data_IF_726956491646
#
_entry.id   IF_726956491646
#
_cell.length_a   1.000
_cell.length_b   1.000
_cell.length_c   1.000
_cell.angle_alpha   90.00
_cell.angle_beta   90.00
_cell.angle_gamma   90.00
#
_symmetry.space_group_name_H-M   'P 1'
#
loop_
_entity.id
_entity.type
_entity.pdbx_description
1 polymer ?
#
# COMPACT_ATOMS: atom_id res chain seq x y z
N UNK A 1 -12.04 -28.25 3.93
CA UNK A 1 -11.05 -28.02 4.91
C UNK A 1 -10.35 -26.43 4.71
N UNK A 2 -9.74 -25.63 5.79
CA UNK A 2 -9.48 -24.55 5.39
C UNK A 2 -8.00 -24.82 5.00
N UNK A 3 -7.68 -24.15 4.03
CA UNK A 3 -5.99 -24.12 3.66
C UNK A 3 -5.40 -23.84 4.71
N UNK A 4 -4.08 -24.00 5.40
CA UNK A 4 -2.87 -23.63 6.06
C UNK A 4 -3.03 -22.26 5.57
N UNK A 5 -2.24 -21.83 6.08
CA UNK A 5 -1.97 -20.50 6.07
C UNK A 5 -0.56 -20.25 4.89
N UNK A 6 0.26 -21.87 5.16
CA UNK A 6 1.63 -21.47 3.92
C UNK A 6 1.13 -21.72 2.69
N UNK A 7 -0.53 -22.41 2.61
CA UNK A 7 -0.79 -22.86 1.31
C UNK A 7 -1.50 -21.60 0.81
N UNK A 8 -1.96 -20.87 1.17
CA UNK A 8 -2.65 -19.36 1.17
C UNK A 8 -1.64 -18.44 0.90
N UNK A 9 -0.19 -18.20 1.60
CA UNK A 9 0.81 -17.64 0.73
C UNK A 9 1.41 -18.16 -0.01
N UNK A 10 0.98 -19.17 -0.80
CA UNK A 10 1.84 -19.70 -2.17
C UNK A 10 1.18 -19.46 -2.98
N UNK A 11 -0.16 -19.17 -2.84
CA UNK A 11 -0.86 -18.89 -3.67
C UNK A 11 -0.52 -17.28 -4.28
N UNK A 12 -0.57 -16.36 -3.28
CA UNK A 12 0.00 -15.08 -3.45
C UNK A 12 1.61 -14.85 -4.13
N UNK A 13 1.80 -14.46 -5.44
CA UNK A 13 2.82 -14.10 -5.98
C UNK A 13 4.16 -13.33 -5.85
N UNK A 14 4.14 -12.58 -3.56
CA UNK A 14 4.73 -11.90 -3.48
C UNK A 14 5.56 -12.19 -2.83
N UNK A 15 4.96 -13.52 -1.93
CA UNK A 15 5.79 -13.80 -0.44
C UNK A 15 7.18 -14.20 -0.96
N UNK A 16 8.21 -14.23 -0.23
CA UNK A 16 9.74 -14.79 -0.78
C UNK A 16 10.12 -14.78 -2.32
N UNK A 17 9.32 -14.38 -3.15
CA UNK A 17 9.63 -13.91 -4.32
C UNK A 17 10.61 -12.60 -4.80
N UNK A 18 12.22 -13.32 -4.95
CA UNK A 18 12.84 -11.94 -5.52
C UNK A 18 12.28 -11.66 -6.43
N UNK A 19 12.66 -9.66 -6.94
CA UNK A 19 12.54 -9.50 -7.60
C UNK A 19 13.61 -9.68 -8.58
N UNK A 20 13.51 -9.64 -9.71
CA UNK A 20 14.37 -10.27 -11.11
C UNK A 20 15.03 -8.59 -11.12
N UNK A 21 16.67 -8.84 -11.23
CA UNK A 21 17.24 -7.29 -11.74
C UNK A 21 17.61 -7.17 -13.08
N UNK A 22 16.32 -7.27 -13.90
CA UNK A 22 15.84 -7.23 -15.27
C UNK A 22 15.70 -5.78 -15.35
N UNK A 23 15.21 -5.40 -16.55
CA UNK A 23 14.54 -4.33 -17.06
C UNK A 23 15.43 -3.03 -16.66
N UNK A 24 14.89 -2.17 -16.94
CA UNK A 24 14.94 -0.66 -16.65
C UNK A 24 15.05 0.16 -15.41
N UNK A 25 15.64 0.50 -14.45
CA UNK A 25 14.91 1.60 -13.43
C UNK A 25 15.54 2.92 -13.63
N UNK A 26 14.83 3.85 -12.90
CA UNK A 26 15.51 5.67 -12.97
C UNK A 26 16.01 5.49 -11.72
N UNK A 27 17.11 6.21 -12.32
CA UNK A 27 18.02 6.54 -10.64
C UNK A 27 18.99 7.70 -10.93
N UNK A 28 18.86 8.48 -9.70
CA UNK A 28 19.74 9.36 -9.72
C UNK A 28 19.68 10.51 -11.25
N UNK A 29 18.46 10.59 -11.48
CA UNK A 29 18.55 11.65 -13.05
C UNK A 29 19.01 10.76 -14.10
N UNK A 30 18.92 9.07 -14.03
CA UNK A 30 18.86 8.81 -15.16
C UNK A 30 18.73 7.30 -15.21
N UNK A 31 17.58 7.23 -16.52
CA UNK A 31 17.27 5.45 -16.44
C UNK A 31 18.63 4.56 -16.89
N UNK A 32 18.64 3.44 -15.88
CA UNK A 32 19.69 2.75 -16.54
C UNK A 32 19.47 1.25 -16.09
N UNK A 33 19.92 -0.08 -16.11
CA UNK A 33 19.84 -1.29 -15.79
C UNK A 33 19.56 -1.77 -14.74
N UNK A 34 18.13 -1.87 -13.85
CA UNK A 34 18.16 -2.14 -12.89
C UNK A 34 19.47 -2.92 -12.21
N UNK A 35 19.87 -3.53 -12.37
CA UNK A 35 20.94 -4.48 -11.83
C UNK A 35 22.60 -3.50 -11.56
N UNK A 36 22.21 -2.31 -12.22
CA UNK A 36 22.81 -0.49 -12.16
C UNK A 36 22.52 0.35 -11.04
N UNK A 37 21.48 -0.10 -10.58
CA UNK A 37 20.41 0.76 -9.89
C UNK A 37 21.02 0.46 -8.38
N UNK A 38 22.38 1.12 -7.59
CA UNK A 38 22.77 0.35 -6.30
C UNK A 38 23.65 1.50 -5.33
N UNK A 39 23.22 1.56 -4.41
CA UNK A 39 23.95 2.20 -3.59
C UNK A 39 24.82 1.63 -2.27
N UNK A 40 26.07 2.51 -2.02
CA UNK A 40 26.41 2.31 -0.80
C UNK A 40 26.21 1.79 0.34
N UNK A 41 26.56 0.75 0.67
CA UNK A 41 26.23 -0.10 2.11
C UNK A 41 26.77 0.95 3.42
N UNK A 42 27.32 2.32 3.09
CA UNK A 42 27.61 3.87 3.95
C UNK A 42 26.75 4.31 3.73
N UNK A 43 25.23 4.51 2.92
CA UNK A 43 24.27 5.01 2.93
C UNK A 43 23.81 5.18 3.71
N UNK A 44 23.34 6.37 4.48
CA UNK A 44 22.72 6.99 5.34
C UNK A 44 21.44 6.00 5.66
N UNK A 45 20.46 6.01 4.92
CA UNK A 45 19.13 5.65 4.80
C UNK A 45 19.02 3.95 4.96
N UNK A 46 20.38 2.97 4.06
CA UNK A 46 20.44 1.67 4.65
C UNK A 46 21.05 1.78 5.83
N UNK A 47 21.25 2.80 6.86
CA UNK A 47 21.60 2.03 8.27
C UNK A 47 20.67 2.38 9.13
N UNK A 48 20.00 4.01 8.68
CA UNK A 48 18.72 4.13 10.10
C UNK A 48 17.70 4.49 9.29
N UNK A 49 16.96 3.84 8.19
CA UNK A 49 15.60 3.90 7.35
C UNK A 49 15.33 5.51 7.13
N UNK A 50 16.39 6.57 6.65
CA UNK A 50 15.78 7.40 6.19
C UNK A 50 15.67 7.92 4.60
N UNK A 51 14.52 7.17 4.35
CA UNK A 51 13.88 7.06 3.39
C UNK A 51 12.31 7.41 3.74
N UNK A 52 12.13 7.39 2.26
CA UNK A 52 10.56 7.83 2.10
C UNK A 52 10.15 6.64 0.38
N UNK A 53 9.13 6.64 0.45
CA UNK A 53 8.47 5.28 -0.69
C UNK A 53 7.09 5.15 -1.21
N UNK A 54 6.87 4.93 -1.87
CA UNK A 54 5.60 4.96 -2.82
C UNK A 54 5.38 3.61 -3.08
N UNK A 55 3.84 3.51 -3.16
CA UNK A 55 3.73 2.12 -4.00
C UNK A 55 2.23 2.92 -4.65
N UNK A 56 2.77 2.04 -6.34
CA UNK A 56 2.43 2.65 -7.06
C UNK A 56 1.38 1.31 -7.88
N UNK A 57 -0.15 0.80 -8.38
CA UNK A 57 -0.17 0.05 -9.18
C UNK A 57 -1.00 0.37 -10.18
N UNK A 58 -0.38 -0.51 -11.67
CA UNK A 58 -0.42 -0.17 -12.77
C UNK A 58 -1.40 -1.27 -13.31
N UNK A 59 -2.49 -1.24 -13.87
CA UNK A 59 -3.38 -2.31 -14.19
C UNK A 59 -3.45 -2.76 -16.09
N UNK A 60 -3.34 -3.92 -16.47
CA UNK A 60 -3.31 -3.93 -17.64
C UNK A 60 -4.52 -4.60 -18.50
N UNK A 61 -5.27 -3.96 -19.14
CA UNK A 61 -6.49 -4.03 -19.92
C UNK A 61 -6.05 -5.01 -21.19
N UNK A 62 -6.49 -5.79 -21.50
CA UNK A 62 -6.03 -6.39 -23.02
C UNK A 62 -6.93 -6.16 -24.13
N UNK A 63 -8.00 -5.70 -23.52
CA UNK A 63 -9.13 -5.01 -24.19
C UNK A 63 -8.66 -3.78 -24.71
N UNK A 64 -7.81 -3.17 -24.21
CA UNK A 64 -7.56 -1.60 -24.48
C UNK A 64 -6.59 -1.61 -25.24
N UNK A 65 -5.18 -3.12 -25.34
CA UNK A 65 -4.32 -2.70 -25.30
C UNK A 65 -3.03 -1.76 -23.88
N UNK A 66 -3.71 -1.72 -23.32
CA UNK A 66 -3.38 -0.17 -22.42
C UNK A 66 -3.08 -0.72 -21.09
N UNK A 67 -1.74 -0.43 -20.88
CA UNK A 67 -1.57 0.12 -19.06
C UNK A 67 -2.08 1.12 -18.29
N UNK A 68 -2.89 0.72 -17.40
CA UNK A 68 -3.41 2.01 -16.70
C UNK A 68 -2.81 2.55 -15.40
N UNK A 69 -1.92 3.47 -15.39
CA UNK A 69 -1.52 3.57 -13.41
C UNK A 69 -2.75 4.08 -12.92
N UNK A 70 -3.09 4.10 -11.77
CA UNK A 70 -4.24 4.30 -11.05
C UNK A 70 -3.32 5.06 -9.43
N UNK A 71 -4.17 6.38 -10.06
CA UNK A 71 -4.02 7.84 -8.91
C UNK A 71 -2.30 7.70 -8.72
N UNK A 72 -2.01 8.01 -9.90
CA UNK A 72 -0.53 8.42 -10.21
C UNK A 72 -0.23 9.98 -9.57
N UNK A 73 -0.98 10.36 -9.66
CA UNK A 73 -0.21 12.20 -9.56
C UNK A 73 -0.72 12.46 -7.82
N UNK A 74 -1.76 11.65 -7.49
CA UNK A 74 -1.95 12.03 -5.72
C UNK A 74 -0.85 10.56 -5.11
N UNK A 75 -0.44 9.82 -5.61
CA UNK A 75 0.67 9.32 -5.29
C UNK A 75 1.85 9.80 -4.87
N UNK A 76 2.57 11.01 -5.87
CA UNK A 76 3.43 11.80 -6.02
C UNK A 76 3.35 12.65 -5.21
N UNK A 77 1.78 13.36 -4.85
CA UNK A 77 1.49 14.58 -4.13
C UNK A 77 1.81 14.03 -2.49
N UNK A 78 1.32 12.14 -2.36
CA UNK A 78 1.49 12.30 -1.06
C UNK A 78 3.07 12.27 -0.51
N UNK A 79 3.85 11.60 -1.86
CA UNK A 79 5.40 11.63 -1.79
C UNK A 79 5.62 12.79 -1.45
N UNK A 80 5.60 13.85 -2.35
CA UNK A 80 5.77 15.27 -1.67
C UNK A 80 5.47 15.57 -0.23
N UNK A 81 4.16 15.24 0.39
CA UNK A 81 4.23 15.60 1.48
C UNK A 81 4.97 14.34 2.63
N UNK A 82 5.81 13.54 2.28
CA UNK A 82 6.04 12.68 3.31
C UNK A 82 7.69 13.36 3.19
N UNK A 83 8.20 13.03 1.77
CA UNK A 83 9.37 13.98 2.10
C UNK A 83 9.98 15.25 2.76
N UNK A 84 8.82 15.90 2.95
CA UNK A 84 8.61 17.13 3.49
C UNK A 84 9.04 16.68 5.06
N UNK A 85 8.80 15.97 5.60
CA UNK A 85 8.71 15.76 7.00
C UNK A 85 10.43 15.07 7.43
N UNK A 86 10.66 14.36 6.54
CA UNK A 86 12.02 13.62 6.08
C UNK A 86 13.35 15.06 5.74
N UNK A 87 12.49 15.98 5.22
CA UNK A 87 13.76 16.88 4.94
C UNK A 87 14.51 16.47 3.61
N UNK A 88 13.75 15.41 2.89
CA UNK A 88 14.62 15.31 1.65
C UNK A 88 13.97 15.96 0.50
N UNK A 89 14.95 16.54 -0.28
CA UNK A 89 14.68 16.96 -2.22
C UNK A 89 14.38 15.83 -3.14
N UNK A 90 12.78 16.58 -3.79
CA UNK A 90 12.77 15.69 -4.85
C UNK A 90 13.34 15.95 -6.05
N UNK A 91 13.29 15.16 -7.14
CA UNK A 91 13.90 15.64 -8.85
C UNK A 91 13.14 16.56 -9.39
N UNK A 92 11.82 16.50 -8.83
CA UNK A 92 10.89 17.05 -9.64
C UNK A 92 9.64 17.53 -8.88
N UNK A 93 8.56 17.91 -9.27
CA UNK A 93 7.06 18.00 -8.63
C UNK A 93 6.88 16.80 -9.26
N UNK A 94 5.54 16.67 -9.15
CA UNK A 94 4.32 15.68 -8.70
C UNK A 94 4.31 15.11 -10.50
N UNK A 95 3.87 16.36 -10.98
CA UNK A 95 3.76 16.36 -12.81
C UNK A 95 5.17 15.58 -13.43
N UNK A 96 6.11 16.11 -12.72
CA UNK A 96 7.37 15.37 -13.75
C UNK A 96 7.68 14.06 -12.97
N UNK A 97 7.45 13.74 -11.53
CA UNK A 97 7.68 12.25 -11.29
C UNK A 97 6.82 11.31 -12.24
N UNK A 98 5.73 11.83 -12.22
CA UNK A 98 4.91 11.55 -12.79
C UNK A 98 5.09 10.81 -14.58
N UNK A 99 5.43 11.48 -15.46
CA UNK A 99 6.56 11.60 -16.47
C UNK A 99 7.05 10.89 -16.58
N UNK A 100 8.17 10.69 -15.76
CA UNK A 100 9.49 9.70 -15.40
C UNK A 100 8.68 8.13 -15.40
N UNK A 101 7.63 8.19 -14.68
CA UNK A 101 7.31 6.90 -14.38
C UNK A 101 6.50 6.39 -15.44
N UNK A 102 5.93 6.72 -16.16
CA UNK A 102 5.23 6.65 -17.77
C UNK A 102 6.63 5.99 -18.74
N UNK A 103 7.38 7.33 -18.67
CA UNK A 103 8.61 6.74 -19.21
C UNK A 103 9.23 5.68 -19.01
N UNK A 104 9.62 4.98 -17.42
CA UNK A 104 9.89 3.67 -16.94
C UNK A 104 9.03 2.48 -17.54
N UNK A 105 7.46 2.58 -17.51
CA UNK A 105 7.14 2.27 -17.84
C UNK A 105 6.90 1.44 -19.07
N UNK A 106 6.87 2.72 -20.24
CA UNK A 106 7.58 2.48 -21.55
C UNK A 106 8.37 2.01 -21.92
N UNK A 107 9.55 1.68 -20.83
CA UNK A 107 11.18 1.48 -21.46
C UNK A 107 10.93 0.03 -20.96
N UNK A 108 10.28 -0.47 -20.32
CA UNK A 108 9.90 -2.11 -19.64
C UNK A 108 8.97 -2.31 -20.37
N UNK A 109 8.43 -1.69 -20.93
CA UNK A 109 6.64 -2.36 -22.39
C UNK A 109 5.59 -3.86 -21.71
N UNK A 110 6.05 -3.36 -20.28
CA UNK A 110 5.42 -4.39 -19.36
C UNK A 110 3.89 -4.59 -20.33
N UNK A 111 2.98 -5.66 -20.41
CA UNK A 111 1.67 -6.17 -20.54
C UNK A 111 0.95 -7.09 -19.33
N UNK A 112 0.84 -6.90 -18.31
CA UNK A 112 0.49 -7.41 -17.28
C UNK A 112 0.47 -6.71 -16.26
N UNK A 113 -0.09 -6.57 -15.13
CA UNK A 113 -0.69 -5.59 -13.65
C UNK A 113 0.89 -5.35 -13.28
N UNK A 114 1.06 -4.30 -12.83
CA UNK A 114 3.01 -4.14 -12.48
C UNK A 114 2.63 -2.72 -11.14
N UNK A 115 3.27 -3.56 -9.97
CA UNK A 115 3.99 -2.13 -9.04
C UNK A 115 4.86 -1.86 -9.81
N UNK A 116 4.58 -0.35 -9.38
CA UNK A 116 6.08 0.91 -9.40
C UNK A 116 6.43 1.30 -8.07
N UNK A 117 7.72 1.15 -7.44
CA UNK A 117 8.24 1.79 -6.25
C UNK A 117 9.45 2.78 -6.15
N UNK A 118 8.73 4.21 -6.49
CA UNK A 118 9.67 4.91 -6.16
C UNK A 118 10.28 5.12 -4.31
N UNK A 119 11.75 5.88 -4.69
CA UNK A 119 11.78 5.75 -3.46
C UNK A 119 12.63 7.17 -3.21
N UNK A 120 12.97 7.92 -2.36
CA UNK A 120 13.53 9.39 -2.00
C UNK A 120 14.30 9.31 -0.78
N UNK A 121 15.34 9.37 -0.70
CA UNK A 121 16.15 8.59 0.55
C UNK A 121 17.59 9.35 0.93
N UNK A 122 17.87 9.62 2.31
CA UNK A 122 19.43 10.71 2.64
C UNK A 122 20.21 9.34 1.75
N UNK A 123 20.94 10.38 1.06
CA UNK A 123 21.93 9.07 0.25
C UNK A 123 23.68 9.54 0.60
N UNK A 124 23.54 10.38 1.52
CA UNK A 124 24.92 10.46 2.14
C UNK A 124 25.68 9.11 2.67
N UNK A 125 27.14 9.18 2.60
CA UNK A 125 27.66 7.94 3.71
C UNK A 125 28.13 8.89 4.38
N UNK A 126 27.54 8.69 5.64
CA UNK A 126 27.44 9.36 6.86
C UNK A 126 27.00 8.42 8.42
N UNK A 127 27.53 8.58 9.74
CA UNK A 127 27.26 7.78 10.55
C UNK A 127 26.57 8.94 11.32
N UNK A 128 26.16 10.21 10.99
CA UNK A 128 25.33 11.24 11.81
C UNK A 128 24.38 11.10 11.68
N UNK A 129 23.49 10.94 12.83
CA UNK A 129 22.14 10.67 12.84
C UNK A 129 21.42 12.08 12.59
N UNK A 130 21.54 13.03 11.94
CA UNK A 130 20.63 14.25 10.95
C UNK A 130 20.25 14.20 10.03
N UNK A 131 19.59 15.02 9.63
CA UNK A 131 18.47 14.89 8.32
C UNK A 131 18.94 15.91 7.77
N UNK A 132 19.49 17.16 8.19
CA UNK A 132 19.52 18.38 7.39
C UNK A 132 20.94 18.52 7.15
N UNK A 133 21.20 18.53 6.04
CA UNK A 133 22.41 18.92 5.15
C UNK A 133 22.87 17.42 4.70
N UNK A 134 22.27 16.43 4.54
CA UNK A 134 22.61 15.10 3.82
C UNK A 134 22.35 15.60 2.50
N UNK A 135 23.10 14.90 1.66
CA UNK A 135 22.53 14.70 -0.03
C UNK A 135 22.08 13.80 -0.06
N UNK A 136 20.81 13.75 -0.63
CA UNK A 136 19.57 13.19 -1.06
C UNK A 136 19.76 12.36 -2.29
N UNK A 137 18.97 11.02 -2.58
CA UNK A 137 19.08 10.55 -3.44
C UNK A 137 17.64 10.28 -3.77
N UNK A 138 17.44 9.90 -5.50
CA UNK A 138 16.12 9.48 -5.86
C UNK A 138 16.13 7.94 -6.32
N UNK A 139 15.35 7.42 -6.49
CA UNK A 139 15.29 6.13 -7.66
C UNK A 139 13.38 5.51 -7.56
N UNK A 140 13.45 4.94 -8.95
CA UNK A 140 12.17 4.01 -9.09
C UNK A 140 12.48 2.67 -9.72
N UNK A 141 11.93 1.52 -9.63
CA UNK A 141 11.74 0.71 -10.66
C UNK A 141 10.13 0.14 -10.45
N UNK A 142 9.85 -0.81 -11.61
CA UNK A 142 8.91 -1.24 -11.23
C UNK A 142 8.72 -2.93 -11.87
N UNK A 143 8.09 -3.65 -11.21
CA UNK A 143 8.04 -5.13 -11.67
C UNK A 143 6.63 -6.08 -12.21
N UNK A 144 6.58 -6.71 -12.64
CA UNK A 144 5.00 -7.82 -12.50
C UNK A 144 4.39 -7.62 -11.05
N UNK A 145 3.95 -7.62 -10.94
CA UNK A 145 2.71 -8.31 -9.80
C UNK A 145 1.23 -8.35 -9.55
N UNK A 146 0.89 -9.47 -9.12
CA UNK A 146 -0.23 -10.07 -8.72
C UNK A 146 -0.67 -9.97 -7.59
N UNK A 147 -1.69 -11.00 -7.03
CA UNK A 147 -2.65 -10.90 -5.70
C UNK A 147 -1.39 -10.90 -4.73
N UNK A 148 -1.47 -9.43 -3.73
CA UNK A 148 -0.62 -9.04 -2.69
C UNK A 148 -0.93 -9.87 -1.55
N UNK A 149 -2.49 -9.99 -1.56
CA UNK A 149 -2.88 -11.04 -0.54
C UNK A 149 -3.91 -11.95 -0.93
N UNK A 150 -4.22 -12.72 -0.17
CA UNK A 150 -5.46 -13.71 -0.71
C UNK A 150 -6.33 -13.50 -1.07
N UNK A 151 -7.09 -13.52 -2.65
CA UNK A 151 -8.11 -13.35 -2.52
C UNK A 151 -9.69 -13.89 -2.10
N UNK A 152 -9.29 -15.26 -1.95
CA UNK A 152 -10.66 -16.05 -1.38
C UNK A 152 -10.89 -15.49 0.09
N UNK A 153 -10.80 -15.10 0.74
CA UNK A 153 -10.61 -14.05 2.27
C UNK A 153 -9.53 -14.37 2.74
N UNK A 154 -9.04 -13.49 3.50
CA UNK A 154 -7.85 -13.70 4.76
C UNK A 154 -8.31 -13.94 6.77
N UNK A 155 -7.54 -14.09 7.04
CA UNK A 155 -7.17 -14.35 8.42
C UNK A 155 -6.24 -13.70 8.69
N UNK A 156 -6.91 -12.77 9.78
CA UNK A 156 -6.47 -11.21 10.42
C UNK A 156 -5.94 -11.59 12.12
N UNK A 157 -5.23 -10.98 12.72
CA UNK A 157 -4.87 -11.34 13.64
C UNK A 157 -4.48 -9.45 14.36
N UNK A 158 -5.15 -9.53 15.88
CA UNK A 158 -4.54 -8.35 16.73
C UNK A 158 -3.37 -8.20 16.97
N UNK A 159 -2.14 -7.42 16.71
CA UNK A 159 -0.50 -7.94 17.12
C UNK A 159 -0.60 -7.27 18.31
N UNK A 160 0.25 -7.94 19.11
CA UNK A 160 0.89 -7.54 20.34
C UNK A 160 1.60 -6.19 20.50
N UNK A 161 2.59 -5.97 18.73
CA UNK A 161 3.10 -4.74 18.63
C UNK A 161 2.07 -4.05 18.76
N UNK A 162 2.11 -2.39 19.07
CA UNK A 162 1.29 -1.74 18.85
C UNK A 162 1.70 -0.73 17.50
N UNK A 163 0.81 -0.24 16.89
CA UNK A 163 0.90 1.00 15.96
C UNK A 163 1.70 2.45 16.20
N UNK A 164 3.13 2.46 15.89
CA UNK A 164 3.95 3.33 15.88
C UNK A 164 3.08 4.78 16.27
N UNK A 165 3.45 6.00 17.20
CA UNK A 165 2.53 6.69 17.44
C UNK A 165 3.13 8.39 16.42
N UNK A 166 1.86 9.00 15.76
CA UNK A 166 2.66 10.07 14.96
C UNK A 166 3.70 11.05 15.49
N UNK A 167 3.80 11.09 17.19
CA UNK A 167 4.98 11.85 18.02
C UNK A 167 5.93 11.05 18.35
N UNK A 168 5.98 9.76 17.60
CA UNK A 168 7.04 8.79 18.05
C UNK A 168 7.91 8.78 16.29
N UNK A 169 7.05 8.26 14.93
CA UNK A 169 7.26 8.01 13.63
C UNK A 169 5.68 8.59 12.99
N UNK A 170 5.97 9.52 12.37
CA UNK A 170 4.71 10.01 12.14
C UNK A 170 4.16 9.16 10.76
N UNK A 171 2.97 8.60 10.87
CA UNK A 171 1.88 7.56 10.56
C UNK A 171 1.46 8.33 8.83
N UNK A 172 1.73 9.88 8.76
CA UNK A 172 1.58 10.17 7.19
C UNK A 172 2.38 10.48 6.45
N UNK A 173 3.64 10.30 6.84
CA UNK A 173 5.07 9.83 6.32
C UNK A 173 4.62 8.69 5.52
N UNK A 174 5.11 8.13 4.83
CA UNK A 174 5.44 6.77 3.97
C UNK A 174 6.43 6.60 4.60
N UNK A 175 7.16 6.23 5.34
CA UNK A 175 8.67 6.54 5.72
C UNK A 175 9.39 4.91 6.01
N UNK A 176 10.48 4.48 5.36
CA UNK A 176 10.99 3.26 5.37
C UNK A 176 11.22 2.67 6.63
N UNK A 177 11.93 3.61 7.15
CA UNK A 177 12.01 2.97 8.97
C UNK A 177 11.05 2.92 9.75
N UNK A 178 10.09 3.11 9.56
CA UNK A 178 8.28 3.03 9.93
C UNK A 178 8.04 1.33 9.73
N UNK A 179 8.75 0.50 9.04
CA UNK A 179 8.21 -0.85 8.35
C UNK A 179 8.86 -1.60 8.75
N UNK A 180 9.71 -1.31 10.04
CA UNK A 180 10.38 -2.20 11.25
C UNK A 180 9.15 -2.47 11.69
N UNK A 181 7.77 -1.37 12.08
CA UNK A 181 7.26 -2.11 13.23
C UNK A 181 6.05 -3.12 12.52
N UNK A 182 5.47 -2.50 11.16
CA UNK A 182 4.85 -3.09 10.18
C UNK A 182 5.73 -5.09 10.16
N UNK A 183 6.71 -5.28 10.21
CA UNK A 183 7.59 -6.57 9.93
C UNK A 183 7.47 -7.76 11.21
N UNK A 184 7.56 -6.98 12.23
CA UNK A 184 7.56 -7.60 13.69
C UNK A 184 5.70 -8.02 13.57
N UNK A 185 4.93 -6.95 13.36
CA UNK A 185 3.57 -7.21 13.95
C UNK A 185 2.96 -8.63 12.40
N UNK A 186 3.84 -7.98 11.77
CA UNK A 186 3.17 -9.42 10.71
C UNK A 186 3.62 -11.06 10.84
N UNK A 187 5.00 -10.78 11.03
CA UNK A 187 5.54 -11.76 11.44
C UNK A 187 4.94 -12.90 12.67
N UNK A 188 4.80 -12.05 13.76
CA UNK A 188 3.75 -12.48 14.82
C UNK A 188 2.65 -12.69 14.01
N UNK A 189 1.66 -12.13 13.35
CA UNK A 189 0.35 -12.89 12.77
C UNK A 189 0.55 -14.39 11.98
N UNK A 190 1.72 -14.55 11.16
CA UNK A 190 2.22 -15.69 10.56
C UNK A 190 2.58 -16.60 11.42
N UNK A 191 3.18 -16.75 12.14
CA UNK A 191 3.24 -17.56 13.88
C UNK A 191 2.45 -17.80 14.06
N UNK A 192 1.26 -17.43 14.23
CA UNK A 192 -0.04 -17.69 14.66
C UNK A 192 -0.82 -18.08 13.51
N UNK A 193 -0.92 -18.11 12.39
CA UNK A 193 -1.72 -18.48 11.34
C UNK A 193 -2.34 -17.96 10.83
N UNK A 194 -2.22 -16.67 11.09
CA UNK A 194 -3.03 -15.19 10.34
C UNK A 194 -2.30 -14.82 9.29
N UNK A 195 -2.57 -14.17 7.96
CA UNK A 195 -2.32 -13.56 7.05
C UNK A 195 -2.24 -12.39 7.24
N UNK A 196 -2.48 -11.33 7.66
CA UNK A 196 -2.43 -10.22 8.09
C UNK A 196 -2.19 -9.84 9.68
N UNK A 197 -1.62 -8.72 10.07
CA UNK A 197 -1.59 -8.05 10.90
C UNK A 197 -2.98 -6.56 11.93
N UNK A 198 -3.58 -6.63 12.17
CA UNK A 198 -4.30 -5.71 13.26
C UNK A 198 -3.48 -4.74 13.78
N UNK A 199 -2.96 -3.77 13.51
CA UNK A 199 -2.34 -2.88 14.79
C UNK A 199 -3.29 -2.47 15.33
N UNK A 200 -3.34 -1.75 16.75
CA UNK A 200 -4.10 -0.77 17.51
C UNK A 200 -3.21 0.25 18.23
N UNK A 201 -3.33 1.09 17.94
CA UNK A 201 -3.29 2.70 18.80
C UNK A 201 -2.51 2.05 20.58
N UNK A 202 -1.87 3.45 20.96
CA UNK A 202 -1.28 3.07 22.17
C UNK A 202 -2.90 3.08 23.01
N UNK A 203 -3.76 3.56 22.87
CA UNK A 203 -4.64 3.81 23.87
C UNK A 203 -6.03 2.52 23.33
N UNK A 204 -5.10 1.63 22.61
CA UNK A 204 -6.12 0.23 22.51
C UNK A 204 -6.82 0.27 21.45
N UNK A 205 -6.97 1.60 20.12
CA UNK A 205 -8.44 1.61 19.17
C UNK A 205 -7.58 1.02 18.18
N UNK A 206 -8.33 0.33 17.91
CA UNK A 206 -8.04 0.09 16.00
C UNK A 206 -7.05 1.01 15.05
N UNK A 207 -6.16 0.97 14.40
CA UNK A 207 -5.46 1.87 13.97
C UNK A 207 -5.75 1.29 12.12
N UNK A 208 -4.83 0.32 11.91
CA UNK A 208 -4.84 -0.16 10.65
C UNK A 208 -4.15 -1.35 10.75
N UNK A 209 -4.21 -2.35 9.34
CA UNK A 209 -3.65 -3.33 9.23
C UNK A 209 -1.97 -2.97 8.41
N UNK A 210 -0.57 -4.43 8.85
CA UNK A 210 0.12 -4.50 9.14
C UNK A 210 1.35 -3.12 7.62
N UNK A 211 0.49 -3.32 5.92
CA UNK A 211 0.58 -2.58 5.00
C UNK A 211 -0.54 -1.76 4.55
N UNK A 212 -1.91 -1.68 5.21
CA UNK A 212 -2.90 -1.72 4.48
C UNK A 212 -3.93 -0.92 5.65
N UNK A 213 -4.94 0.01 5.08
CA UNK A 213 -6.03 0.61 5.73
C UNK A 213 -6.96 -0.66 6.26
N UNK A 214 -7.70 -0.25 7.11
CA UNK A 214 -9.16 -1.27 7.58
C UNK A 214 -10.05 -0.39 7.58
N UNK A 215 -11.63 -1.37 6.76
CA UNK A 215 -12.96 -1.00 6.85
C UNK A 215 -13.54 -2.11 7.92
N UNK A 216 -15.04 -1.85 8.26
CA UNK A 216 -15.67 -2.62 9.07
C UNK A 216 -17.26 -2.50 8.23
N UNK A 217 -18.02 -3.51 8.37
CA UNK A 217 -19.47 -2.99 8.00
C UNK A 217 -20.21 -2.87 9.22
N UNK A 218 -20.82 -2.33 10.01
CA UNK A 218 -21.40 -2.58 11.10
C UNK A 218 -22.85 -1.94 11.23
N UNK A 219 -24.14 -2.01 11.74
CA UNK A 219 -25.44 -1.67 11.60
C UNK A 219 -25.43 -1.49 10.06
N UNK A 220 -25.35 -1.53 9.25
CA UNK A 220 -24.96 -1.52 7.72
C UNK A 220 -24.68 -0.09 7.40
N UNK A 221 -23.71 0.36 8.69
CA UNK A 221 -22.64 1.39 8.39
C UNK A 221 -21.07 0.85 7.53
N UNK A 222 -20.59 1.83 6.57
CA UNK A 222 -19.11 1.22 6.38
C UNK A 222 -18.46 2.37 7.32
N UNK A 223 -17.52 1.51 8.09
CA UNK A 223 -16.65 1.85 9.28
C UNK A 223 -15.48 2.33 8.82
N UNK A 224 -14.35 2.80 9.09
CA UNK A 224 -12.57 3.03 9.21
C UNK A 224 -12.12 4.01 10.26
N UNK A 225 -11.20 3.35 10.66
CA UNK A 225 -10.45 4.54 11.65
C UNK A 225 -10.19 6.20 11.16
N UNK A 226 -10.63 7.26 11.88
CA UNK A 226 -9.83 8.22 11.50
C UNK A 226 -8.48 8.51 11.25
N UNK A 227 -7.74 9.69 10.56
CA UNK A 227 -6.40 10.00 9.99
C UNK A 227 -5.85 10.26 11.54
N UNK A 228 -6.75 10.48 12.62
CA UNK A 228 -5.93 10.81 13.91
C UNK A 228 -5.50 9.26 14.66
N UNK A 229 -5.93 7.99 14.32
CA UNK A 229 -5.21 6.88 14.36
C UNK A 229 -4.09 6.50 14.27
N UNK A 230 -3.18 7.02 13.58
CA UNK A 230 -1.71 6.39 13.54
C UNK A 230 -1.29 5.87 12.69
N UNK A 231 -2.79 6.34 11.15
CA UNK A 231 -2.65 5.24 10.11
C UNK A 231 -1.80 6.56 9.11
N UNK A 232 -1.96 5.65 7.96
CA UNK A 232 -1.32 6.33 6.68
C UNK A 232 -2.62 6.64 6.07
N UNK A 233 -2.89 7.88 5.93
CA UNK A 233 -3.65 8.14 4.66
C UNK A 233 -4.11 7.60 3.22
N UNK A 234 -4.32 6.84 3.26
CA UNK A 234 -4.57 5.67 1.99
C UNK A 234 -4.80 6.55 0.59
N UNK A 235 -4.47 5.99 -0.52
CA UNK A 235 -5.48 6.62 -1.72
C UNK A 235 -6.25 5.52 -2.15
N UNK A 236 -6.17 4.35 -1.96
CA UNK A 236 -7.36 3.47 -1.96
C UNK A 236 -8.54 3.43 -1.06
N UNK A 237 -7.83 3.91 0.50
CA UNK A 237 -9.13 4.24 1.64
C UNK A 237 -9.61 5.58 0.73
N UNK A 238 -9.13 6.78 0.74
CA UNK A 238 -9.81 7.42 -0.09
C UNK A 238 -10.53 7.24 -1.48
N UNK A 239 -10.30 6.17 -2.26
CA UNK A 239 -10.94 5.77 -3.37
C UNK A 239 -12.26 5.27 -3.06
N UNK A 240 -11.85 4.16 -1.83
CA UNK A 240 -13.26 3.52 -1.17
C UNK A 240 -14.25 4.50 -0.23
N UNK A 241 -13.55 5.56 0.25
CA UNK A 241 -14.61 6.32 0.85
C UNK A 241 -15.64 6.64 -0.47
N UNK A 242 -14.61 7.42 -1.21
CA UNK A 242 -15.74 8.22 -2.53
C UNK A 242 -16.96 7.49 -2.99
N UNK A 243 -16.51 6.00 -3.49
CA UNK A 243 -17.46 4.76 -4.39
C UNK A 243 -18.42 5.14 -3.24
N UNK A 244 -18.60 4.18 -1.67
CA UNK A 244 -19.18 4.70 -0.98
C UNK A 244 -20.16 5.21 -0.89
N UNK A 245 -19.31 6.08 -0.78
CA UNK A 245 -20.03 7.50 -1.01
C UNK A 245 -21.17 7.82 -2.34
N UNK A 246 -20.97 7.21 -3.24
CA UNK A 246 -21.83 7.05 -4.63
C UNK A 246 -22.51 6.27 -4.46
N UNK A 247 -22.21 4.85 -3.66
CA UNK A 247 -23.40 4.15 -3.19
C UNK A 247 -24.78 4.32 -2.30
N UNK A 248 -24.35 5.73 -2.03
CA UNK A 248 -25.27 6.05 -0.81
C UNK A 248 -25.22 5.47 0.21
N UNK A 249 -24.35 4.96 0.63
CA UNK A 249 -23.51 4.52 1.90
C UNK A 249 -23.78 5.41 3.17
N UNK A 250 -23.50 5.31 4.60
CA UNK A 250 -23.83 6.01 5.66
C UNK A 250 -22.09 5.44 5.50
N UNK A 251 -21.18 6.51 6.07
CA UNK A 251 -19.73 5.72 5.78
C UNK A 251 -19.36 7.10 7.52
N UNK A 252 -18.67 6.42 8.08
CA UNK A 252 -18.29 6.92 9.60
C UNK A 252 -16.67 6.73 9.75
N UNK A 253 -15.70 7.79 9.97
CA UNK A 253 -14.61 7.82 10.31
C UNK A 253 -14.62 8.33 11.73
N UNK A 254 -14.79 7.08 12.46
CA UNK A 254 -14.40 7.12 13.90
C UNK A 254 -13.37 6.20 14.59
N UNK A 255 -13.08 6.66 15.67
CA UNK A 255 -12.65 5.46 16.69
C UNK A 255 -13.08 4.14 16.58
N UNK A 256 -12.65 2.90 16.37
CA UNK A 256 -12.96 1.65 16.65
C UNK A 256 -12.42 0.73 17.84
N UNK A 257 -13.26 0.16 18.45
CA UNK A 257 -12.43 -0.79 19.60
C UNK A 257 -12.21 -2.02 18.88
N UNK A 258 -11.17 -2.61 19.65
CA UNK A 258 -10.90 -4.03 19.25
C UNK A 258 -12.46 -5.09 19.17
N UNK A 259 -12.82 -4.79 20.17
CA UNK A 259 -14.04 -6.11 20.09
C UNK A 259 -14.90 -5.18 19.56
N UNK A 260 -15.34 -4.41 18.22
CA UNK A 260 -16.15 -4.16 17.74
C UNK A 260 -15.52 -5.35 16.47
N UNK A 261 -14.83 -5.61 15.96
CA UNK A 261 -14.27 -6.25 14.94
C UNK A 261 -15.07 -7.73 14.70
N UNK A 262 -15.16 -8.21 16.27
CA UNK A 262 -15.90 -9.14 16.53
C UNK A 262 -17.53 -9.61 16.29
N UNK A 263 -17.64 -8.19 16.36
CA UNK A 263 -19.66 -8.26 15.84
C UNK A 263 -19.51 -7.29 14.94
N UNK A 264 -18.53 -7.40 13.88
CA UNK A 264 -19.02 -6.54 12.81
C UNK A 264 -19.96 -7.37 11.42
N UNK A 265 -20.21 -7.22 10.49
CA UNK A 265 -20.87 -7.85 9.80
C UNK A 265 -19.66 -8.34 8.65
N UNK A 266 -19.12 -7.36 8.07
CA UNK A 266 -17.88 -7.49 7.22
C UNK A 266 -17.02 -6.65 7.91
N UNK A 267 -15.61 -7.40 7.56
CA UNK A 267 -13.94 -6.91 7.68
C UNK A 267 -13.29 -7.19 6.38
N UNK A 268 -12.60 -5.69 5.62
CA UNK A 268 -11.70 -5.93 4.89
C UNK A 268 -10.50 -4.87 5.19
N UNK A 269 -9.29 -5.31 4.54
CA UNK A 269 -8.28 -4.46 4.00
C UNK A 269 -8.52 -3.71 2.81
N UNK A 270 -7.51 -2.52 2.65
CA UNK A 270 -7.12 -1.85 1.41
C UNK A 270 -5.90 -1.19 1.07
N UNK A 271 -5.73 -1.32 0.54
CA UNK A 271 -4.10 -0.26 -0.30
C UNK A 271 -3.92 -0.80 -1.45
N UNK A 272 -2.84 0.13 -1.96
CA UNK A 272 -2.05 -0.07 -3.04
C UNK A 272 -1.91 -1.63 -3.41
N UNK A 273 -0.99 -2.44 -1.91
CA UNK A 273 -0.82 -3.55 -2.54
C UNK A 273 -1.46 -4.61 -2.49
N UNK A 274 -2.26 -4.54 -1.57
CA UNK A 274 -3.72 -5.48 -0.81
C UNK A 274 -4.66 -4.86 -1.74
N UNK A 275 -4.90 -4.09 -2.80
CA UNK A 275 -6.49 -3.72 -3.59
C UNK A 275 -6.97 -3.72 -2.22
N UNK A 276 -8.50 -4.40 -2.75
CA UNK A 276 -9.68 -4.16 -1.59
C UNK A 276 -9.40 -6.21 -1.11
N UNK A 277 -8.63 -6.15 -0.01
CA UNK A 277 -8.80 -7.46 0.75
C UNK A 277 -9.51 -8.06 1.70
N UNK A 278 -11.19 -8.70 1.43
CA UNK A 278 -12.04 -9.22 2.67
C UNK A 278 -11.06 -10.34 3.60
N UNK A 279 -11.59 -9.34 4.43
CA UNK A 279 -11.33 -10.49 6.08
C UNK A 279 -12.31 -11.57 6.24
N UNK A 280 -11.89 -12.75 6.63
CA UNK A 280 -13.19 -13.44 6.92
C UNK A 280 -13.46 -14.16 8.44
N UNK A 281 -11.88 -13.76 8.82
CA UNK A 281 -11.51 -14.07 10.24
C UNK A 281 -10.83 -12.97 10.88
N UNK A 282 -10.65 -12.64 12.39
CA UNK A 282 -10.01 -11.93 13.61
C UNK A 282 -10.22 -12.14 14.63
N UNK A 283 -9.03 -12.76 15.24
CA UNK A 283 -8.30 -13.76 16.05
C UNK A 283 -8.84 -14.79 16.54
N UNK A 284 -9.14 -15.49 15.55
CA UNK A 284 -9.57 -16.96 15.41
C UNK A 284 -11.39 -16.95 15.47
N UNK A 285 -11.91 -15.84 15.05
CA UNK A 285 -13.48 -15.67 15.04
C UNK A 285 -13.62 -15.30 13.88
N UNK A 286 -15.22 -15.92 13.08
CA UNK A 286 -15.48 -15.73 11.82
C UNK A 286 -16.06 -14.07 12.12
N UNK A 287 -15.98 -13.39 10.92
CA UNK A 287 -16.31 -12.54 10.40
C UNK A 287 -18.02 -12.38 10.25
N UNK A 288 -18.79 -12.29 11.05
CA UNK A 288 -20.15 -12.27 10.34
C UNK A 288 -20.26 -13.76 10.38
N UNK A 289 -20.64 -14.73 9.22
CA UNK A 289 -20.70 -15.65 8.84
C UNK A 289 -19.43 -16.48 8.45
N UNK A 290 -18.41 -15.74 8.54
CA UNK A 290 -16.96 -16.73 8.23
C UNK A 290 -16.83 -16.36 6.02
N UNK A 291 -17.66 -15.79 5.50
CA UNK A 291 -17.47 -15.78 4.46
C UNK A 291 -17.79 -13.87 3.70
N UNK A 292 -16.81 -13.58 2.71
CA UNK A 292 -16.59 -12.91 1.55
C UNK A 292 -18.11 -11.74 1.96
N UNK A 293 -18.21 -10.46 2.65
CA UNK A 293 -19.09 -9.73 2.56
C UNK A 293 -19.88 -9.37 1.22
N UNK A 294 -20.97 -9.05 1.18
CA UNK A 294 -21.35 -8.29 0.46
C UNK A 294 -20.96 -6.80 -0.35
N UNK A 295 -20.47 -6.16 0.71
CA UNK A 295 -20.34 -5.04 0.39
C UNK A 295 -18.75 -4.63 0.12
N UNK A 296 -18.02 -5.40 0.70
CA UNK A 296 -16.62 -5.79 0.58
C UNK A 296 -16.27 -5.97 -0.88
N UNK A 297 -17.10 -7.61 -1.20
CA UNK A 297 -17.61 -7.73 -2.84
C UNK A 297 -17.54 -6.98 -3.51
N UNK A 298 -18.95 -6.03 -3.28
CA UNK A 298 -19.15 -4.67 -4.43
C UNK A 298 -18.35 -3.66 -4.74
N UNK A 299 -17.38 -3.29 -3.70
CA UNK A 299 -16.46 -1.85 -3.44
C UNK A 299 -16.07 -2.54 -4.28
N UNK A 300 -14.83 -3.85 -4.35
CA UNK A 300 -13.76 -4.48 -4.42
C UNK A 300 -14.54 -4.83 -6.08
N UNK A 301 -15.50 -4.84 -6.79
CA UNK A 301 -15.47 -4.74 -8.33
C UNK A 301 -15.50 -3.91 -8.96
N UNK A 302 -16.66 -2.80 -8.20
CA UNK A 302 -16.19 -1.42 -8.53
C UNK A 302 -14.77 -1.05 -8.83
N UNK A 303 -13.78 -1.07 -7.90
CA UNK A 303 -12.54 -0.25 -7.76
C UNK A 303 -11.92 -1.23 -8.79
N UNK A 304 -11.73 -2.71 -8.63
CA UNK A 304 -11.16 -3.11 -10.15
C UNK A 304 -12.03 -2.65 -11.71
N UNK A 305 -12.74 -3.09 -11.71
CA UNK A 305 -13.66 -2.24 -12.95
C UNK A 305 -13.15 -1.10 -13.30
N UNK A 306 -13.05 0.37 -12.66
CA UNK A 306 -12.31 1.66 -12.45
C UNK A 306 -10.80 1.44 -12.83
N UNK A 307 -10.15 0.27 -11.77
CA UNK A 307 -8.94 0.37 -12.61
C UNK A 307 -8.39 -0.14 -13.35
N UNK A 308 -8.78 -0.73 -14.13
CA UNK A 308 -8.26 -1.50 -15.30
C UNK A 308 -9.04 -0.78 -16.85
N UNK A 309 -9.85 0.34 -16.23
CA UNK A 309 -10.62 0.99 -17.20
C UNK A 309 -12.10 0.08 -18.25
N UNK A 310 -12.55 -0.65 -17.17
CA UNK A 310 -13.73 -0.93 -17.55
C UNK A 310 -14.96 -0.58 -17.36
N UNK A 311 -15.03 0.43 -16.20
CA UNK A 311 -16.23 1.24 -16.06
C UNK A 311 -15.26 3.11 -15.98
N UNK A 312 -16.03 3.74 -16.87
CA UNK A 312 -15.81 5.13 -16.98
C UNK A 312 -15.85 5.72 -15.57
N UNK A 313 -16.28 5.30 -14.71
CA UNK A 313 -16.58 6.74 -13.75
C UNK A 313 -14.96 6.93 -13.10
N UNK A 314 -14.78 7.78 -12.58
CA UNK A 314 -13.25 8.24 -11.77
C UNK A 314 -12.51 8.35 -12.90
N UNK A 315 -12.92 8.11 -14.64
CA UNK A 315 -11.43 8.11 -15.33
C UNK A 315 -10.47 8.83 -15.39
N UNK A 316 -10.44 10.18 -14.61
CA UNK A 316 -9.22 10.87 -14.16
C UNK A 316 -8.17 10.17 -13.26
N UNK A 317 -8.92 9.56 -12.53
CA UNK A 317 -7.88 7.98 -11.69
C UNK A 317 -7.25 7.16 -12.41
N UNK A 318 -6.94 7.38 -13.92
CA UNK A 318 -6.57 6.42 -14.19
C UNK A 318 -5.53 7.43 -15.73
N UNK A 319 -4.39 6.95 -15.37
CA UNK A 319 -3.40 7.34 -16.57
C UNK A 319 -2.40 6.34 -16.89
N UNK A 320 -3.03 6.71 -18.55
CA UNK A 320 -2.70 5.41 -19.91
C UNK A 320 -1.13 5.92 -20.37
N UNK A 321 -0.15 4.23 -19.91
CA UNK A 321 1.45 4.55 -20.30
C UNK A 321 1.66 4.93 -21.80
N UNK A 322 0.60 3.79 -22.76
CA UNK A 322 0.95 3.67 -24.09
C UNK A 322 0.14 4.91 -24.23
N UNK A 323 1.28 5.05 -25.49
CA UNK A 323 0.02 6.50 -26.71
C UNK A 323 -0.89 5.42 -27.64
N UNK A 324 -1.47 5.32 -27.93
CA UNK A 324 -2.66 5.33 -28.71
C UNK A 324 -2.57 5.79 -30.17
#
# INVERSE_FOLDING_TARGET
>A
MASTVEQRLKEVAAVGQEIAETGIAYHDGKFVPLAEAKVSIATHALQYGTGVFEGIRAYWNPAHEQLYVFRLREHFERMARSVRIMRIELPGDAQALSEIALELLRKNGFRSDVYIRPLAFKAARSVKVALKGLRDGFGMYAFPLGAYLPTGGLAARTASWRRTSDDAIPARGKLTGAYINTALAVDEAHDYESDEAIFLTADGHVSEGGGANIFMVRDGALVTPPVTADILEGITRDSILQIAGELGMLVEERQIDRTELYVAEEVFFCGTGAQVAPCVEVDRRPVGDGAIGPVAKRIGDIYFAIAHGDDNRHSEWRTAVYKG
#
